data_IF_132475937204
#
_entry.id   IF_132475937204
#
_cell.length_a   1.000
_cell.length_b   1.000
_cell.length_c   1.000
_cell.angle_alpha   90.00
_cell.angle_beta   90.00
_cell.angle_gamma   90.00
#
_symmetry.space_group_name_H-M   'P 1'
#
loop_
_entity.id
_entity.type
_entity.pdbx_description
1 polymer ?
#
# COMPACT_ATOMS: atom_id res chain seq x y z
N UNK A 1 -4.92 19.80 4.07
CA UNK A 1 -5.18 18.35 3.67
C UNK A 1 -6.39 18.32 4.14
N UNK A 2 -7.33 16.81 3.52
CA UNK A 2 -8.61 16.17 4.26
C UNK A 2 -7.57 15.05 4.85
N UNK A 3 -7.45 15.57 6.31
CA UNK A 3 -6.75 14.52 7.00
C UNK A 3 -7.51 13.48 7.91
N UNK A 4 -8.79 13.28 7.46
CA UNK A 4 -9.80 11.90 7.52
C UNK A 4 -10.01 10.80 6.37
N UNK A 5 -10.14 11.69 5.20
CA UNK A 5 -9.92 10.80 4.02
C UNK A 5 -8.70 10.63 3.19
N UNK A 6 -9.07 9.35 2.99
CA UNK A 6 -8.09 8.39 1.09
C UNK A 6 -8.50 8.66 -0.02
N UNK A 7 -7.69 9.67 -1.10
CA UNK A 7 -8.67 9.46 -2.28
C UNK A 7 -8.08 8.54 -2.98
N UNK A 8 -8.17 7.95 -4.23
CA UNK A 8 -7.39 7.11 -5.10
C UNK A 8 -7.75 7.49 -6.06
N UNK A 9 -7.22 7.49 -7.55
CA UNK A 9 -7.01 7.40 -8.91
C UNK A 9 -7.06 6.88 -9.48
N UNK A 10 -7.83 6.15 -10.00
CA UNK A 10 -8.14 5.02 -11.16
C UNK A 10 -8.15 5.31 -12.27
N UNK A 11 -7.53 5.16 -13.12
CA UNK A 11 -7.73 5.14 -14.51
C UNK A 11 -7.80 3.62 -15.43
N UNK A 12 -8.99 3.79 -16.38
CA UNK A 12 -10.01 2.92 -16.64
C UNK A 12 -9.20 2.19 -18.10
N UNK A 13 -8.09 1.21 -17.72
CA UNK A 13 -7.31 0.35 -18.61
C UNK A 13 -7.33 -0.91 -18.76
N UNK A 14 -7.76 -1.53 -17.68
CA UNK A 14 -8.11 -2.79 -17.37
C UNK A 14 -9.43 -3.79 -17.03
N UNK A 15 -9.71 -4.72 -17.41
CA UNK A 15 -10.80 -5.79 -17.23
C UNK A 15 -11.67 -5.24 -15.34
N UNK A 16 -10.72 -5.23 -14.65
CA UNK A 16 -10.90 -4.92 -13.35
C UNK A 16 -11.38 -3.29 -13.25
N UNK A 17 -10.45 -2.23 -13.46
CA UNK A 17 -11.01 -0.99 -13.36
C UNK A 17 -12.32 -0.55 -14.60
N UNK A 18 -12.21 -1.59 -15.57
CA UNK A 18 -13.44 -1.43 -16.02
C UNK A 18 -15.03 -1.75 -14.95
N UNK A 19 -14.81 -2.86 -14.83
CA UNK A 19 -16.22 -3.42 -13.84
C UNK A 19 -16.09 -2.78 -13.04
N UNK A 20 -15.27 -2.07 -12.20
CA UNK A 20 -15.25 -0.82 -11.05
C UNK A 20 -15.91 0.43 -11.69
N UNK A 21 -15.50 0.97 -12.85
CA UNK A 21 -15.89 1.88 -12.95
C UNK A 21 -17.10 1.83 -13.43
N UNK A 22 -17.85 0.64 -14.56
CA UNK A 22 -19.20 0.57 -14.46
C UNK A 22 -19.91 0.54 -13.18
N UNK A 23 -19.90 -0.65 -12.38
CA UNK A 23 -20.35 0.02 -11.41
C UNK A 23 -20.83 0.74 -10.24
N UNK A 24 -19.70 1.88 -10.97
CA UNK A 24 -19.73 2.90 -9.86
C UNK A 24 -20.51 4.00 -10.73
N UNK A 25 -20.76 3.71 -12.13
CA UNK A 25 -21.38 4.89 -12.73
C UNK A 25 -23.21 4.52 -12.98
N UNK A 26 -23.43 2.97 -12.53
CA UNK A 26 -24.91 2.30 -12.53
C UNK A 26 -25.63 2.54 -11.73
N UNK A 27 -25.10 3.28 -10.49
CA UNK A 27 -25.41 2.68 -9.56
C UNK A 27 -25.25 3.79 -8.09
N UNK A 28 -26.18 4.60 -7.44
CA UNK A 28 -26.05 5.28 -6.75
C UNK A 28 -25.69 4.44 -5.46
N UNK A 29 -24.21 3.64 -5.12
CA UNK A 29 -23.82 3.69 -4.14
C UNK A 29 -23.52 4.89 -2.59
N UNK A 30 -24.43 4.72 -2.20
CA UNK A 30 -23.65 5.53 -0.85
C UNK A 30 -22.50 4.64 0.01
N UNK A 31 -22.13 3.87 -0.59
CA UNK A 31 -21.27 2.63 0.74
C UNK A 31 -20.20 2.09 -0.61
N UNK A 32 -19.24 1.62 -0.81
CA UNK A 32 -18.69 0.65 -1.17
C UNK A 32 -17.53 -0.11 -0.39
N UNK A 33 -17.71 -1.50 0.19
CA UNK A 33 -16.75 -1.83 0.75
C UNK A 33 -15.45 -2.26 0.10
N UNK A 34 -14.43 -1.81 1.23
CA UNK A 34 -12.79 -1.98 0.13
C UNK A 34 -11.88 -2.33 1.22
N UNK A 35 -11.15 -3.44 0.89
CA UNK A 35 -9.85 -3.64 1.72
C UNK A 35 -8.67 -2.89 1.12
N UNK A 36 -8.00 -2.33 1.96
CA UNK A 36 -6.90 -1.75 1.95
C UNK A 36 -6.19 -2.01 2.43
N UNK A 37 -4.54 -2.58 1.62
CA UNK A 37 -3.39 -3.03 2.22
C UNK A 37 -2.26 -1.99 2.06
N UNK A 38 -1.63 -1.37 2.87
CA UNK A 38 -0.05 0.07 3.10
C UNK A 38 -0.10 0.62 3.89
N UNK A 39 0.86 1.37 4.09
CA UNK A 39 1.41 2.02 2.76
C UNK A 39 2.59 0.99 2.32
N UNK A 40 2.76 1.49 0.93
CA UNK A 40 4.02 0.82 0.17
C UNK A 40 4.45 2.14 -0.07
N UNK A 41 5.46 2.29 0.18
CA UNK A 41 6.68 3.36 -0.64
C UNK A 41 7.99 3.69 0.40
N UNK A 42 8.46 5.09 0.05
CA UNK A 42 9.59 5.52 0.75
C UNK A 42 8.78 5.95 1.81
N UNK A 43 9.45 5.69 3.46
CA UNK A 43 9.11 6.25 3.87
C UNK A 43 9.66 7.92 4.70
N UNK A 44 10.73 7.76 3.93
CA UNK A 44 11.10 9.08 3.67
C UNK A 44 11.25 10.03 2.89
N UNK A 45 10.87 11.48 3.34
CA UNK A 45 11.05 12.50 2.30
C UNK A 45 12.12 13.45 2.09
N UNK A 46 13.05 12.20 1.84
CA UNK A 46 14.52 13.02 1.86
C UNK A 46 14.45 13.99 0.30
N UNK A 47 13.99 14.08 -0.21
CA UNK A 47 13.53 15.23 -1.35
C UNK A 47 13.27 16.31 -0.82
N UNK A 48 12.95 16.77 0.24
CA UNK A 48 12.82 18.03 0.89
C UNK A 48 13.52 18.93 1.39
N UNK A 49 15.06 17.83 1.24
CA UNK A 49 16.54 18.31 1.59
C UNK A 49 16.77 18.94 0.52
N UNK A 50 16.10 19.45 -0.87
CA UNK A 50 16.82 20.00 -1.93
C UNK A 50 16.07 21.64 -2.38
N UNK A 51 16.59 22.57 -2.58
CA UNK A 51 15.92 23.97 -2.66
C UNK A 51 14.91 23.76 -4.42
N UNK A 52 14.97 22.90 -5.20
CA UNK A 52 14.72 22.64 -6.23
C UNK A 52 14.18 20.75 -6.46
N UNK A 53 13.02 20.76 -6.72
CA UNK A 53 12.71 19.52 -6.70
C UNK A 53 12.20 19.62 -8.46
N UNK A 54 12.50 19.16 -9.37
CA UNK A 54 11.96 18.47 -10.81
C UNK A 54 11.27 17.06 -10.59
N UNK A 55 10.46 17.21 -10.89
CA UNK A 55 9.20 15.92 -11.23
C UNK A 55 9.16 15.27 -12.28
N UNK A 56 8.80 14.68 -13.16
CA UNK A 56 9.30 14.13 -14.06
C UNK A 56 8.22 13.03 -14.15
N UNK A 57 6.61 13.52 -14.79
CA UNK A 57 5.80 12.44 -15.25
C UNK A 57 5.13 12.00 -16.20
N UNK A 58 4.36 10.37 -16.25
CA UNK A 58 4.01 10.51 -17.63
C UNK A 58 2.50 9.51 -17.37
N UNK A 59 1.71 9.89 -18.04
CA UNK A 59 0.30 9.50 -18.02
C UNK A 59 -0.34 9.48 -16.40
N UNK A 60 -0.91 8.49 -16.30
CA UNK A 60 -1.28 8.43 -14.81
C UNK A 60 -0.28 8.51 -14.08
N UNK A 61 0.99 8.51 -14.02
CA UNK A 61 1.93 8.34 -12.99
C UNK A 61 2.17 9.90 -12.42
N UNK A 62 1.29 10.66 -12.76
CA UNK A 62 0.98 11.96 -12.35
C UNK A 62 0.89 12.08 -10.53
N UNK A 63 -0.04 10.93 -10.12
CA UNK A 63 -0.66 10.67 -9.38
C UNK A 63 0.19 10.60 -7.64
N UNK A 64 1.37 10.17 -7.84
CA UNK A 64 2.05 10.37 -6.44
C UNK A 64 2.28 11.98 -6.89
N UNK A 65 2.68 12.81 -7.67
CA UNK A 65 3.19 13.86 -7.58
C UNK A 65 1.84 14.76 -7.12
N UNK A 66 0.74 15.17 -7.53
CA UNK A 66 -0.41 15.01 -7.12
C UNK A 66 -0.61 15.69 -5.62
N UNK A 67 -0.28 14.03 -5.03
CA UNK A 67 -0.77 13.92 -3.34
C UNK A 67 1.04 14.76 -2.71
N UNK A 68 2.15 14.75 -3.47
CA UNK A 68 3.38 15.37 -2.64
C UNK A 68 3.10 17.29 -3.08
N UNK A 69 2.50 17.36 -4.14
CA UNK A 69 2.27 18.86 -4.27
C UNK A 69 1.18 19.27 -3.45
N UNK A 70 0.03 18.64 -3.12
CA UNK A 70 -1.31 18.93 -2.05
C UNK A 70 -0.68 18.67 -0.36
N UNK A 71 0.51 17.89 -0.36
CA UNK A 71 1.16 17.73 1.23
C UNK A 71 2.35 18.82 1.22
N UNK A 72 2.92 19.28 0.46
CA UNK A 72 3.68 20.54 0.09
C UNK A 72 2.63 22.15 0.69
N UNK A 73 1.81 22.23 -0.71
CA UNK A 73 0.57 23.38 -0.12
C UNK A 73 0.30 23.39 1.07
N UNK A 74 -0.10 22.23 1.72
CA UNK A 74 -0.57 22.07 3.33
C UNK A 74 0.97 22.48 4.21
N UNK A 75 1.94 21.68 3.69
CA UNK A 75 3.04 22.26 4.83
C UNK A 75 3.32 23.74 4.55
N UNK A 76 3.28 24.56 3.65
CA UNK A 76 3.53 25.41 3.24
C UNK A 76 2.64 27.02 4.08
N UNK A 77 1.71 26.47 4.47
CA UNK A 77 0.73 27.11 5.40
C UNK A 77 1.06 27.21 6.95
N UNK A 78 2.17 25.93 7.43
CA UNK A 78 2.51 26.25 8.39
C UNK A 78 3.98 27.22 8.81
N UNK A 79 3.65 27.85 9.53
CA UNK A 79 4.81 29.47 9.30
C UNK A 79 6.10 28.96 9.74
N UNK A 80 5.92 27.40 9.61
CA UNK A 80 7.93 26.86 10.03
C UNK A 80 8.42 26.28 8.85
N UNK A 81 7.57 25.67 7.88
CA UNK A 81 8.16 25.40 6.20
C UNK A 81 8.52 26.16 5.63
N UNK A 82 9.97 26.21 5.02
CA UNK A 82 10.22 26.56 3.20
C UNK A 82 10.45 25.79 2.50
N UNK A 83 9.12 25.86 1.73
CA UNK A 83 8.67 25.24 0.86
C UNK A 83 9.69 25.08 -0.76
N UNK A 84 10.60 24.28 -1.16
CA UNK A 84 11.40 24.35 -2.34
C UNK A 84 10.83 24.19 -3.91
N UNK A 85 11.36 25.18 -4.66
CA UNK A 85 11.09 25.14 -5.62
C UNK A 85 10.27 24.44 -6.62
N UNK A 86 9.20 24.02 -6.81
CA UNK A 86 8.69 22.61 -8.35
C UNK A 86 8.66 23.33 -9.21
N UNK A 87 9.17 22.23 -10.02
CA UNK A 87 8.85 21.89 -11.39
C UNK A 87 8.81 20.69 -12.12
N UNK A 88 7.09 20.57 -12.40
CA UNK A 88 6.94 19.42 -12.82
C UNK A 88 6.89 19.90 -13.96
N UNK A 89 6.86 18.50 -14.81
CA UNK A 89 7.29 18.23 -16.08
C UNK A 89 6.23 17.12 -16.27
N UNK A 90 4.96 17.06 -16.95
CA UNK A 90 4.10 15.95 -17.28
C UNK A 90 4.38 15.89 -18.57
N UNK A 91 4.08 14.47 -18.91
CA UNK A 91 3.96 14.12 -20.97
C UNK A 91 3.11 12.66 -21.04
N UNK A 92 1.84 13.85 -21.62
CA UNK A 92 0.30 13.28 -21.51
C UNK A 92 0.20 13.08 -23.21
N UNK A 93 -0.66 11.99 -23.86
CA UNK A 93 -0.75 11.30 -25.06
C UNK A 93 -1.61 12.68 -25.75
N UNK A 94 -2.74 12.83 -25.22
CA UNK A 94 -3.72 13.52 -25.06
C UNK A 94 -4.15 14.69 -24.58
N UNK A 95 -4.73 15.74 -25.06
CA UNK A 95 -5.56 17.01 -23.99
C UNK A 95 -6.07 16.25 -22.93
N UNK A 96 -7.25 15.12 -23.25
CA UNK A 96 -8.22 15.01 -22.20
C UNK A 96 -7.34 14.59 -20.71
N UNK A 97 -6.21 13.96 -21.42
CA UNK A 97 -5.60 13.47 -19.70
C UNK A 97 -5.29 14.99 -19.32
N UNK A 98 -5.44 16.01 -19.35
CA UNK A 98 -5.04 17.13 -18.68
C UNK A 98 -5.71 17.24 -17.78
N UNK A 99 -7.10 17.04 -17.95
CA UNK A 99 -7.96 16.62 -16.53
C UNK A 99 -7.45 16.30 -15.27
N UNK A 100 -6.28 14.97 -15.42
CA UNK A 100 -6.15 15.11 -14.46
C UNK A 100 -5.16 16.16 -13.35
N UNK A 101 -4.56 16.88 -13.73
CA UNK A 101 -3.84 18.02 -13.45
C UNK A 101 -4.90 19.27 -12.12
N UNK A 102 -6.27 19.09 -12.89
CA UNK A 102 -7.73 19.67 -11.62
C UNK A 102 -7.33 19.06 -10.42
N UNK A 103 -6.92 17.98 -10.45
CA UNK A 103 -6.90 16.92 -9.46
C UNK A 103 -6.13 17.79 -8.26
N UNK A 104 -4.49 18.68 -8.62
CA UNK A 104 -4.00 19.32 -7.80
C UNK A 104 -4.26 20.13 -6.87
N UNK A 105 -6.03 21.07 -7.54
CA UNK A 105 -6.18 21.90 -6.65
C UNK A 105 -6.76 21.12 -5.38
N UNK A 106 -6.94 22.10 -4.42
CA UNK A 106 -7.96 21.89 -3.42
C UNK A 106 -9.08 22.08 -3.75
N UNK A 107 -9.85 20.47 -3.30
CA UNK A 107 -11.51 20.82 -3.36
C UNK A 107 -12.18 22.12 -2.78
N UNK A 108 -11.75 22.93 -1.77
CA UNK A 108 -11.86 23.99 -1.51
C UNK A 108 -11.90 24.86 -2.17
N UNK A 109 -11.57 25.10 -3.44
CA UNK A 109 -11.92 25.95 -4.70
C UNK A 109 -11.11 27.52 -4.17
N UNK A 110 -10.31 26.80 -2.98
CA UNK A 110 -9.12 28.66 -2.92
C UNK A 110 -7.98 28.79 -3.39
N UNK A 111 -7.67 29.22 -4.80
CA UNK A 111 -6.52 29.35 -5.77
C UNK A 111 -5.91 30.14 -4.50
N UNK A 112 -5.80 30.98 -3.66
CA UNK A 112 -5.30 31.91 -2.82
C UNK A 112 -4.40 30.83 -1.78
N UNK A 113 -4.06 29.73 -1.75
CA UNK A 113 -3.76 28.64 -1.25
C UNK A 113 -2.20 28.00 -1.81
N UNK A 114 -2.16 28.60 -3.45
CA UNK A 114 -0.79 27.72 -3.95
C UNK A 114 -0.15 29.09 -3.89
N UNK A 115 -0.46 30.49 -4.00
CA UNK A 115 0.46 31.37 -3.71
C UNK A 115 2.12 31.52 -2.77
N UNK A 116 2.02 30.83 -1.37
CA UNK A 116 3.35 30.52 -1.68
C UNK A 116 4.26 29.38 -2.13
N UNK A 117 4.02 28.61 -2.81
CA UNK A 117 4.66 27.57 -3.36
C UNK A 117 4.96 28.36 -4.67
N UNK A 118 6.22 27.89 -5.33
CA UNK A 118 6.67 28.35 -6.50
C UNK A 118 6.80 27.05 -7.17
N UNK A 119 5.11 26.89 -7.59
CA UNK A 119 4.93 26.14 -8.85
C UNK A 119 4.89 26.23 -9.83
N UNK A 120 5.83 25.30 -11.40
CA UNK A 120 5.80 25.97 -12.12
C UNK A 120 5.32 24.52 -12.92
N UNK A 121 4.22 24.06 -14.13
CA UNK A 121 3.90 23.43 -14.42
C UNK A 121 4.71 23.51 -15.78
N UNK A 122 4.97 22.05 -16.59
CA UNK A 122 5.51 22.09 -18.03
C UNK A 122 4.33 21.19 -18.51
N UNK A 123 3.18 20.87 -19.40
CA UNK A 123 2.80 19.54 -20.50
C UNK A 123 3.27 19.20 -21.73
N UNK A 124 3.69 18.76 -21.89
CA UNK A 124 4.53 17.94 -23.08
C UNK A 124 3.08 16.90 -23.39
N UNK A 125 2.65 17.60 -24.92
CA UNK A 125 1.45 16.35 -25.15
C UNK A 125 2.02 15.71 -26.66
N UNK A 126 2.13 14.43 -26.75
CA UNK A 126 2.86 13.67 -27.90
C UNK A 126 2.11 13.27 -28.86
N UNK A 127 0.51 13.32 -28.73
CA UNK A 127 -0.40 12.91 -29.98
C UNK A 127 -0.97 13.62 -30.62
N UNK A 128 -1.86 15.11 -29.97
CA UNK A 128 -2.11 16.05 -30.65
C UNK A 128 -1.40 17.56 -30.60
N UNK A 129 -1.53 18.09 -31.73
CA UNK A 129 -0.62 19.30 -32.27
C UNK A 129 -1.46 20.24 -31.77
N UNK A 130 -3.16 20.36 -32.09
CA UNK A 130 -4.24 21.57 -32.03
C UNK A 130 -4.66 21.28 -30.39
N UNK A 131 -5.17 22.06 -29.94
CA UNK A 131 -6.03 22.54 -28.64
C UNK A 131 -7.64 22.32 -28.90
N UNK A 132 -7.91 21.24 -28.33
CA UNK A 132 -9.26 20.81 -28.56
C UNK A 132 -10.22 21.91 -28.25
N UNK A 133 -12.25 22.01 -28.94
CA UNK A 133 -12.72 22.59 -28.59
C UNK A 133 -12.99 22.33 -27.20
N UNK A 134 -13.42 23.46 -26.38
CA UNK A 134 -14.27 23.57 -25.04
C UNK A 134 -14.94 22.30 -24.60
N UNK A 135 -15.45 21.73 -25.28
CA UNK A 135 -16.88 21.03 -25.66
C UNK A 135 -16.20 19.21 -25.01
N UNK A 136 -15.32 19.19 -25.26
CA UNK A 136 -14.69 17.82 -25.40
C UNK A 136 -14.36 16.83 -23.75
N UNK A 137 -14.26 17.60 -23.04
CA UNK A 137 -13.78 17.69 -22.18
C UNK A 137 -14.74 16.90 -20.75
N UNK A 138 -14.43 15.25 -20.37
CA UNK A 138 -14.73 14.06 -19.87
C UNK A 138 -14.81 14.81 -18.71
N UNK A 139 -15.46 15.49 -17.51
CA UNK A 139 -15.27 15.40 -16.16
C UNK A 139 -14.48 14.50 -15.89
N UNK A 140 -13.83 14.81 -14.74
CA UNK A 140 -13.26 13.84 -14.16
C UNK A 140 -14.27 13.35 -13.19
N UNK A 141 -14.55 12.19 -12.97
CA UNK A 141 -16.55 11.80 -11.70
C UNK A 141 -15.30 11.68 -10.54
N UNK A 142 -15.88 12.56 -9.45
CA UNK A 142 -14.94 11.96 -8.31
C UNK A 142 -16.29 11.54 -7.47
N UNK A 143 -16.30 10.61 -6.66
CA UNK A 143 -17.04 10.15 -6.05
C UNK A 143 -17.03 9.98 -4.16
N UNK A 144 -17.75 10.73 -3.86
CA UNK A 144 -17.36 10.93 -2.16
C UNK A 144 -18.28 9.59 -1.45
N UNK A 145 -17.59 8.82 -0.56
CA UNK A 145 -19.00 8.12 0.44
C UNK A 145 -18.33 8.05 1.42
N UNK A 146 -19.80 7.95 2.30
CA UNK A 146 -19.83 8.51 3.86
C UNK A 146 -19.13 7.40 4.51
N UNK A 147 -18.79 7.94 5.64
CA UNK A 147 -17.79 6.56 6.57
C UNK A 147 -18.66 5.91 7.12
N UNK A 148 -19.20 4.32 7.60
CA UNK A 148 -19.79 3.61 8.20
C UNK A 148 -18.94 3.37 9.49
N UNK A 149 -19.50 3.24 10.39
CA UNK A 149 -19.76 2.89 11.73
C UNK A 149 -19.21 1.70 11.87
N UNK A 150 -19.06 0.73 11.05
CA UNK A 150 -18.33 -0.68 10.77
C UNK A 150 -16.86 -0.48 10.21
N UNK A 151 -16.61 0.68 9.86
CA UNK A 151 -15.02 0.30 8.67
C UNK A 151 -14.41 0.38 10.18
N UNK A 152 -13.18 -0.49 10.17
CA UNK A 152 -11.83 -0.68 10.44
C UNK A 152 -11.05 0.79 10.00
N UNK A 153 -9.94 0.52 11.23
CA UNK A 153 -8.83 1.95 10.40
C UNK A 153 -8.37 1.51 9.68
N UNK A 154 -7.00 1.98 8.30
CA UNK A 154 -6.49 1.25 7.74
C UNK A 154 -5.47 0.51 8.09
N UNK A 155 -5.13 -0.85 8.63
CA UNK A 155 -4.06 -1.14 9.34
C UNK A 155 -2.61 -0.94 8.26
N UNK A 156 -1.50 -0.79 9.00
CA UNK A 156 -0.22 -0.96 8.48
C UNK A 156 0.06 -2.47 8.19
N UNK A 157 0.41 -3.18 7.10
CA UNK A 157 0.42 -4.34 6.31
C UNK A 157 1.64 -4.71 7.57
N UNK A 158 2.46 -4.35 8.04
CA UNK A 158 3.07 -4.46 9.26
C UNK A 158 3.12 -3.19 10.34
N UNK A 159 2.27 -3.49 11.23
CA UNK A 159 2.41 -2.43 12.74
C UNK A 159 3.27 -2.59 13.30
N UNK A 160 3.67 -1.85 13.81
CA UNK A 160 5.29 -1.54 14.65
C UNK A 160 6.03 -2.58 14.76
N UNK A 161 5.56 -3.24 15.78
CA UNK A 161 6.04 -4.58 16.47
C UNK A 161 6.11 -5.74 15.65
N UNK A 162 5.59 -5.62 14.01
CA UNK A 162 5.30 -6.61 13.13
C UNK A 162 6.50 -7.63 13.11
N UNK A 163 7.96 -6.46 12.73
CA UNK A 163 8.57 -7.34 12.76
C UNK A 163 9.58 -7.98 13.46
N UNK A 164 9.05 -7.66 14.83
CA UNK A 164 9.41 -8.54 16.70
C UNK A 164 8.86 -9.56 16.70
N UNK A 165 7.05 -9.26 16.14
CA UNK A 165 6.53 -10.95 16.01
C UNK A 165 6.67 -11.64 15.35
N UNK A 166 6.82 -11.15 13.97
CA UNK A 166 7.33 -12.17 12.85
C UNK A 166 8.78 -12.88 13.60
N UNK A 167 9.85 -12.26 13.51
CA UNK A 167 10.59 -12.94 14.25
C UNK A 167 10.61 -13.17 15.42
N UNK A 168 9.64 -12.93 16.19
CA UNK A 168 9.12 -14.30 17.55
C UNK A 168 8.56 -15.75 16.93
N UNK A 169 7.72 -15.41 15.96
CA UNK A 169 7.01 -16.25 15.43
C UNK A 169 8.18 -17.44 14.41
N UNK A 170 8.91 -16.98 13.99
CA UNK A 170 10.24 -17.66 13.13
C UNK A 170 11.16 -18.24 13.99
N UNK A 171 11.47 -17.72 15.12
CA UNK A 171 12.23 -18.10 15.81
C UNK A 171 11.82 -19.38 16.95
N UNK A 172 10.58 -19.14 17.37
CA UNK A 172 9.24 -19.83 18.20
C UNK A 172 9.35 -21.20 17.28
N UNK A 173 9.03 -21.09 15.76
CA UNK A 173 8.81 -22.73 15.39
C UNK A 173 9.69 -22.82 15.10
N UNK A 174 11.49 -22.28 15.01
CA UNK A 174 12.28 -23.23 14.76
C UNK A 174 12.94 -24.02 16.17
N UNK A 175 12.40 -23.17 17.01
CA UNK A 175 13.14 -23.82 18.51
C UNK A 175 12.13 -25.01 18.50
N UNK A 176 11.23 -25.03 18.33
CA UNK A 176 10.10 -25.93 18.65
C UNK A 176 10.45 -27.11 17.65
N UNK A 177 10.54 -27.20 16.30
CA UNK A 177 10.72 -27.54 15.61
C UNK A 177 12.07 -28.65 16.16
N UNK A 178 13.06 -27.63 16.31
CA UNK A 178 14.53 -28.58 16.22
C UNK A 178 14.47 -29.39 17.86
N UNK A 179 13.66 -29.03 18.81
CA UNK A 179 12.86 -30.07 19.71
C UNK A 179 12.39 -31.05 19.32
N UNK A 180 11.42 -31.35 18.48
CA UNK A 180 10.36 -32.43 18.08
C UNK A 180 11.42 -33.45 17.30
N UNK A 181 12.51 -32.84 16.41
CA UNK A 181 13.46 -33.14 15.54
C UNK A 181 14.32 -33.87 16.35
N UNK A 182 14.60 -33.50 17.67
CA UNK A 182 15.56 -34.53 18.48
C UNK A 182 15.07 -35.55 19.07
N UNK A 183 14.18 -35.13 19.46
CA UNK A 183 12.64 -36.47 20.45
C UNK A 183 12.66 -37.32 19.44
N UNK A 184 11.73 -37.16 18.13
CA UNK A 184 11.83 -38.26 16.86
C UNK A 184 13.37 -38.97 16.56
N UNK A 185 14.44 -38.35 16.47
CA UNK A 185 15.28 -39.14 16.45
C UNK A 185 15.82 -39.61 17.40
N UNK A 186 15.93 -39.67 18.71
CA UNK A 186 16.22 -39.92 19.45
C UNK A 186 15.55 -41.21 19.93
N UNK A 187 13.82 -41.20 20.06
CA UNK A 187 12.95 -42.32 20.53
C UNK A 187 12.40 -42.73 19.60
N UNK A 188 12.48 -42.59 18.05
CA UNK A 188 11.36 -43.27 17.11
C UNK A 188 12.79 -43.70 16.07
N UNK A 189 13.60 -42.96 15.90
CA UNK A 189 14.26 -43.35 14.88
C UNK A 189 15.77 -44.50 15.42
N UNK A 190 16.28 -43.86 16.27
CA UNK A 190 17.50 -44.29 16.96
C UNK A 190 16.88 -45.98 17.43
N UNK A 191 15.95 -46.33 18.35
CA UNK A 191 15.89 -47.48 18.73
C UNK A 191 15.56 -48.50 17.66
N UNK A 192 14.39 -48.22 16.59
CA UNK A 192 14.24 -48.87 15.38
C UNK A 192 15.32 -49.21 15.01
N UNK A 193 15.91 -48.83 14.34
CA UNK A 193 17.39 -49.28 13.77
C UNK A 193 18.36 -49.43 14.81
N UNK A 194 18.94 -50.01 15.97
CA UNK A 194 19.50 -50.28 16.42
C UNK A 194 18.43 -51.67 17.43
N UNK A 195 17.31 -52.06 17.40
CA UNK A 195 16.56 -52.96 17.35
C UNK A 195 16.19 -53.87 16.57
N UNK A 196 16.57 -53.64 15.24
CA UNK A 196 15.72 -54.23 13.89
C UNK A 196 17.06 -54.75 13.16
N UNK A 197 18.32 -53.87 13.35
CA UNK A 197 19.29 -53.79 12.23
C UNK A 197 18.82 -53.51 10.97
N UNK A 198 17.45 -53.06 11.20
CA UNK A 198 17.36 -52.29 9.18
C UNK A 198 17.26 -50.87 9.65
N UNK A 199 17.77 -50.56 8.37
CA UNK A 199 18.25 -48.95 8.23
C UNK A 199 16.63 -48.55 7.97
N UNK A 200 16.26 -47.67 8.69
CA UNK A 200 14.96 -47.02 8.58
C UNK A 200 14.47 -46.21 7.19
N UNK A 201 13.65 -46.37 6.70
CA UNK A 201 12.97 -45.76 5.40
C UNK A 201 13.26 -44.26 5.15
N UNK A 202 14.21 -44.02 4.21
CA UNK A 202 14.52 -42.58 4.20
C UNK A 202 13.23 -42.05 4.04
N UNK A 203 12.49 -42.27 2.83
CA UNK A 203 11.32 -41.57 2.56
C UNK A 203 10.26 -41.02 3.74
N UNK A 204 9.93 -42.33 4.35
CA UNK A 204 9.11 -42.15 5.15
C UNK A 204 9.58 -40.93 6.73
N UNK A 205 11.26 -40.98 6.74
CA UNK A 205 11.84 -39.96 7.28
C UNK A 205 11.79 -38.52 7.17
N UNK A 206 11.65 -38.20 6.12
CA UNK A 206 11.67 -37.29 5.20
C UNK A 206 9.87 -36.37 5.20
N UNK A 207 9.41 -37.55 5.08
CA UNK A 207 7.56 -37.35 5.08
C UNK A 207 7.32 -36.82 6.88
N UNK A 208 7.67 -37.36 7.79
CA UNK A 208 7.57 -36.96 9.29
C UNK A 208 7.73 -35.80 9.35
N UNK A 209 9.29 -35.25 8.74
CA UNK A 209 9.98 -33.95 9.03
C UNK A 209 9.20 -32.64 8.46
N UNK A 210 8.83 -33.14 7.22
CA UNK A 210 7.80 -32.76 6.12
C UNK A 210 6.46 -31.72 7.08
N UNK A 211 6.03 -32.82 7.43
CA UNK A 211 4.81 -32.76 8.42
C UNK A 211 4.83 -32.08 9.60
N UNK A 212 6.22 -32.56 10.38
CA UNK A 212 6.00 -31.21 11.86
C UNK A 212 6.78 -30.21 11.75
N UNK A 213 7.40 -29.64 10.65
CA UNK A 213 7.40 -28.50 10.04
C UNK A 213 6.24 -27.72 9.85
N UNK A 214 5.47 -27.89 9.13
CA UNK A 214 4.27 -27.63 8.54
C UNK A 214 3.41 -27.27 10.03
N UNK A 215 3.04 -27.89 11.13
CA UNK A 215 2.38 -28.16 12.05
C UNK A 215 3.13 -27.30 12.80
N UNK A 216 4.51 -27.14 13.28
CA UNK A 216 5.21 -25.80 14.00
C UNK A 216 4.77 -24.76 13.69
N UNK A 217 4.70 -24.20 12.60
CA UNK A 217 4.82 -23.01 11.61
C UNK A 217 3.11 -22.94 12.34
N UNK A 218 1.73 -23.50 11.90
CA UNK A 218 0.58 -23.07 12.05
C UNK A 218 0.25 -23.25 13.81
N UNK A 219 0.89 -24.26 14.48
CA UNK A 219 0.28 -23.90 15.84
C UNK A 219 1.23 -22.60 16.14
N UNK A 220 2.33 -21.84 16.27
CA UNK A 220 3.30 -21.01 16.40
C UNK A 220 2.59 -19.67 16.03
N UNK A 221 2.09 -20.21 14.45
CA UNK A 221 1.21 -18.36 14.06
C UNK A 221 0.26 -18.47 14.88
N UNK A 222 -1.02 -19.54 15.38
CA UNK A 222 -1.85 -19.27 15.76
C UNK A 222 -1.85 -18.93 17.35
N UNK A 223 -1.00 -18.76 17.88
CA UNK A 223 -0.80 -19.07 19.49
C UNK A 223 -0.18 -17.47 18.97
N UNK A 224 0.95 -16.98 18.87
CA UNK A 224 1.22 -15.84 18.62
C UNK A 224 0.36 -14.65 18.15
N UNK A 225 -0.99 -14.87 17.08
CA UNK A 225 -1.59 -14.33 16.36
C UNK A 225 -3.45 -14.35 17.73
N UNK A 226 -3.03 -14.78 18.60
CA UNK A 226 -3.94 -14.81 19.80
C UNK A 226 -3.64 -13.94 21.22
N UNK A 227 -2.17 -14.06 21.32
CA UNK A 227 -1.50 -13.15 22.22
C UNK A 227 -1.23 -11.62 21.43
N UNK A 228 -1.07 -11.53 20.29
CA UNK A 228 -1.41 -10.24 19.76
C UNK A 228 -2.72 -9.71 20.15
N UNK A 229 -3.53 -10.40 19.37
CA UNK A 229 -5.46 -9.72 19.70
C UNK A 229 -5.50 -10.06 21.07
N UNK A 230 -4.50 -10.74 22.49
CA UNK A 230 -5.18 -10.26 23.53
C UNK A 230 -4.19 -9.11 24.12
N UNK A 231 -2.91 -8.62 23.33
CA UNK A 231 -2.85 -7.41 24.07
C UNK A 231 -3.26 -6.53 23.57
N UNK A 232 -3.84 -6.07 22.28
CA UNK A 232 -4.31 -5.26 21.76
C UNK A 232 -5.96 -4.89 22.34
N UNK A 233 -6.23 -5.77 22.79
CA UNK A 233 -7.87 -5.92 23.55
C UNK A 233 -7.79 -5.21 25.05
N UNK A 234 -6.02 -4.97 25.53
CA UNK A 234 -5.40 -4.82 27.08
C UNK A 234 -5.25 -3.34 26.33
N UNK A 235 -5.15 -2.53 25.66
CA UNK A 235 -4.73 -1.15 25.39
C UNK A 235 -6.53 -0.41 25.08
#
# INVERSE_FOLDING_TARGET
METNNLSVTIKNVGSWSNKLYQQLSSSYLDHLNVSVEGPYGPHTKQFLRHEQIVMVSGGSGITPFISIIRDLIFQSQQQQFQAPKLLLICILKNYVDLTMLSLMLPVSGSTTQISNLHLQIKVYITREKQEPSIETQKPIQTIWFQPNLSDSPISLVLGPNNLLWLSAIITSSFIMFLLFFGILTRYYVYPMENNSGEVYNWTFKVMWYMFLICACICVCSKCCSLVEKKERFRK
#
